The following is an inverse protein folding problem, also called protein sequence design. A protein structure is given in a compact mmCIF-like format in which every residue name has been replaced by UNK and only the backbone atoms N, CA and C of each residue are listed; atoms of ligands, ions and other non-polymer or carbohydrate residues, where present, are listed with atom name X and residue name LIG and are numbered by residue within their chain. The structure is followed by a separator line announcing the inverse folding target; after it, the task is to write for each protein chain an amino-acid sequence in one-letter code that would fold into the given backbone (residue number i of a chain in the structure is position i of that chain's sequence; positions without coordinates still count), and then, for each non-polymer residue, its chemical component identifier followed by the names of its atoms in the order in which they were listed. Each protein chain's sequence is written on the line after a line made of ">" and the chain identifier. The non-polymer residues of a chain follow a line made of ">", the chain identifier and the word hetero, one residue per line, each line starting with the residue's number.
data_IF_091718670849
#
_entry.id   IF_091718670849
#
_cell.length_a   1.000
_cell.length_b   1.000
_cell.length_c   1.000
_cell.angle_alpha   90.00
_cell.angle_beta   90.00
_cell.angle_gamma   90.00
#
_symmetry.space_group_name_H-M   'P 1'
#
loop_
_entity.id
_entity.type
_entity.pdbx_description
1 polymer ?
#
# COMPACT_ATOMS: atom_id res chain seq x y z
N UNK A 1 -15.30 9.85 0.70
CA UNK A 1 -15.39 9.40 -0.87
C UNK A 1 -15.14 8.14 -1.62
N UNK A 2 -14.95 7.50 -2.53
CA UNK A 2 -14.36 6.55 -3.58
C UNK A 2 -13.37 6.80 -4.53
N UNK A 3 -11.97 6.54 -4.27
CA UNK A 3 -11.13 6.95 -5.46
C UNK A 3 -10.92 5.39 -6.53
N UNK A 4 -11.09 6.13 -7.59
CA UNK A 4 -10.57 5.11 -8.80
C UNK A 4 -8.90 4.81 -8.45
N UNK A 5 -8.20 3.38 -9.22
CA UNK A 5 -7.07 3.07 -9.14
C UNK A 5 -5.99 3.87 -9.51
N UNK A 6 -6.38 4.87 -10.22
CA UNK A 6 -5.19 5.77 -11.17
C UNK A 6 -5.39 7.37 -9.58
N UNK A 7 -6.02 7.41 -9.45
CA UNK A 7 -7.06 8.39 -8.27
C UNK A 7 -5.51 8.58 -6.54
N UNK A 8 -6.02 7.01 -6.66
CA UNK A 8 -5.19 6.42 -5.24
C UNK A 8 -3.85 6.42 -5.70
N UNK A 9 -3.21 6.16 -6.72
CA UNK A 9 -1.97 6.10 -7.55
C UNK A 9 -1.46 7.06 -7.38
N UNK A 10 -2.30 8.53 -7.99
CA UNK A 10 -1.83 9.76 -8.02
C UNK A 10 -1.71 10.17 -6.68
N UNK A 11 -2.38 10.20 -6.11
CA UNK A 11 -2.79 10.32 -4.70
C UNK A 11 -1.38 9.60 -3.88
N UNK A 12 -1.16 8.60 -3.67
CA UNK A 12 0.14 8.02 -2.87
C UNK A 12 1.48 8.57 -3.72
N UNK A 13 1.57 8.69 -4.87
CA UNK A 13 3.08 8.83 -6.00
C UNK A 13 3.25 7.73 -6.73
N UNK A 14 2.31 6.83 -6.36
CA UNK A 14 2.88 5.01 -6.88
C UNK A 14 2.11 5.04 -8.24
N UNK A 15 2.82 3.73 -9.36
CA UNK A 15 2.42 3.42 -10.25
C UNK A 15 1.19 2.92 -9.99
N UNK A 16 -0.09 2.81 -11.03
CA UNK A 16 -1.19 2.09 -10.65
C UNK A 16 -1.01 0.70 -10.87
N UNK A 17 -0.21 0.09 -11.15
CA UNK A 17 0.02 -1.33 -11.74
C UNK A 17 0.46 -1.52 -10.52
N UNK A 18 1.34 -1.40 -9.07
CA UNK A 18 1.61 -1.49 -7.70
C UNK A 18 0.38 -1.33 -7.14
N UNK A 19 -0.94 -0.49 -7.32
CA UNK A 19 -2.35 -0.60 -6.56
C UNK A 19 -3.33 -1.67 -6.95
N UNK A 20 -3.34 -2.13 -8.37
CA UNK A 20 -3.85 -3.38 -8.93
C UNK A 20 -3.10 -4.45 -8.06
N UNK A 21 -1.82 -4.60 -8.03
CA UNK A 21 -1.10 -5.55 -7.10
C UNK A 21 -1.97 -5.63 -5.83
N UNK A 22 -1.50 -4.68 -4.92
CA UNK A 22 -2.30 -4.70 -3.64
C UNK A 22 -3.55 -5.19 -3.38
N UNK A 23 -4.66 -4.69 -4.48
CA UNK A 23 -6.01 -5.07 -4.57
C UNK A 23 -6.17 -6.59 -5.36
N UNK A 24 -5.27 -6.95 -5.52
CA UNK A 24 -5.30 -8.43 -6.35
C UNK A 24 -4.92 -9.17 -5.63
N UNK A 25 -4.20 -9.15 -4.16
CA UNK A 25 -3.39 -9.60 -2.94
C UNK A 25 -4.48 -9.41 -1.70
N UNK A 26 -5.34 -8.97 -1.72
CA UNK A 26 -6.70 -8.54 -1.08
C UNK A 26 -5.98 -7.87 -0.02
N UNK A 27 -4.85 -6.92 -0.09
CA UNK A 27 -3.89 -6.10 0.86
C UNK A 27 -4.26 -4.71 1.27
N UNK A 28 -5.04 -3.96 0.27
CA UNK A 28 -6.04 -2.97 -0.25
C UNK A 28 -7.55 -3.17 0.29
N UNK A 29 -8.23 -2.60 1.27
CA UNK A 29 -9.45 -2.67 1.06
C UNK A 29 -10.06 -1.93 -0.35
N UNK A 30 -10.97 -2.85 -0.67
CA UNK A 30 -11.53 -2.25 -2.06
C UNK A 30 -12.87 -3.02 -2.48
N UNK A 31 -13.36 -2.11 -3.60
CA UNK A 31 -14.97 -2.77 -3.99
C UNK A 31 -14.32 -3.03 -5.51
N UNK A 32 -15.01 -4.33 -6.10
CA UNK A 32 -15.19 -4.56 -7.55
C UNK A 32 -16.47 -4.94 -8.13
N UNK A 33 -16.74 -3.66 -8.46
CA UNK A 33 -18.09 -4.13 -9.37
C UNK A 33 -17.52 -4.58 -10.85
N UNK A 34 -17.72 -5.81 -10.66
CA UNK A 34 -17.39 -6.66 -12.19
C UNK A 34 -18.35 -7.29 -12.37
N UNK A 35 -19.18 -7.75 -13.54
CA UNK A 35 -19.91 -9.01 -13.95
C UNK A 35 -18.95 -10.41 -13.83
N UNK A 36 -19.24 -11.40 -14.01
CA UNK A 36 -18.83 -12.62 -14.27
C UNK A 36 -17.96 -12.61 -15.99
N UNK A 37 -16.77 -12.46 -16.03
CA UNK A 37 -15.71 -12.50 -17.28
C UNK A 37 -15.78 -11.42 -18.13
N UNK A 38 -15.79 -9.78 -17.57
CA UNK A 38 -15.88 -8.76 -18.20
C UNK A 38 -14.78 -7.93 -17.11
N UNK A 39 -14.63 -7.23 -17.68
CA UNK A 39 -13.59 -5.97 -17.19
C UNK A 39 -14.32 -4.74 -16.22
N UNK A 40 -14.48 -5.22 -15.09
CA UNK A 40 -15.45 -4.23 -14.25
C UNK A 40 -14.69 -3.37 -13.64
N UNK A 41 -14.90 -2.40 -12.63
CA UNK A 41 -14.41 -1.18 -11.55
C UNK A 41 -13.79 -1.46 -10.38
N UNK A 42 -13.40 -0.88 -9.90
CA UNK A 42 -12.21 -1.20 -8.66
C UNK A 42 -12.36 0.30 -7.89
N UNK A 43 -12.73 0.31 -7.10
CA UNK A 43 -13.21 1.49 -6.45
C UNK A 43 -12.59 1.44 -5.29
N UNK A 44 -11.43 2.37 -4.42
CA UNK A 44 -10.90 2.23 -3.09
C UNK A 44 -11.46 3.41 -2.46
N UNK A 45 -12.33 3.19 -0.93
CA UNK A 45 -12.48 3.72 -0.06
C UNK A 45 -11.49 4.83 0.23
N UNK A 46 -11.69 6.22 0.25
CA UNK A 46 -10.71 7.27 1.09
C UNK A 46 -10.18 7.12 2.23
N UNK A 47 -11.24 6.57 2.95
CA UNK A 47 -10.83 6.12 4.44
C UNK A 47 -9.59 4.73 4.68
N UNK A 48 -10.05 3.83 3.86
CA UNK A 48 -9.29 2.63 3.45
C UNK A 48 -7.85 3.13 2.77
N UNK A 49 -7.49 3.90 2.44
CA UNK A 49 -6.16 4.22 1.49
C UNK A 49 -5.52 4.85 2.71
N UNK A 50 -6.41 5.67 3.30
CA UNK A 50 -5.55 6.33 5.24
C UNK A 50 -5.15 5.40 5.33
N UNK A 51 -5.73 4.29 6.18
CA UNK A 51 -5.41 3.28 6.94
C UNK A 51 -4.24 2.34 6.76
N UNK A 52 -4.47 1.98 5.06
CA UNK A 52 -3.24 1.41 4.57
C UNK A 52 -2.32 2.19 4.47
N UNK A 53 -2.17 3.46 4.46
CA UNK A 53 -0.74 4.06 4.47
C UNK A 53 -0.19 4.24 5.94
N UNK A 54 -0.84 4.01 6.84
CA UNK A 54 -0.52 4.39 8.18
C UNK A 54 0.27 3.22 8.66
N UNK A 55 -0.21 1.97 7.76
CA UNK A 55 0.31 0.38 8.20
C UNK A 55 1.77 0.42 7.57
N UNK A 56 2.28 1.37 6.91
CA UNK A 56 3.69 0.71 5.96
C UNK A 56 4.39 2.41 6.41
N UNK A 57 3.32 2.97 7.29
CA UNK A 57 4.47 4.12 7.80
C UNK A 57 5.59 3.83 8.70
N UNK A 58 6.76 4.05 8.35
CA UNK A 58 8.10 3.68 9.31
C UNK A 58 8.51 4.96 9.86
N UNK A 59 8.20 5.45 11.22
CA UNK A 59 9.41 6.51 12.21
C UNK A 59 10.34 5.96 11.72
N UNK A 60 11.01 7.27 11.29
CA UNK A 60 12.67 7.37 11.76
C UNK A 60 12.67 7.79 13.78
N UNK A 61 12.48 6.62 14.14
CA UNK A 61 13.09 6.54 15.23
C UNK A 61 14.41 5.67 15.48
N UNK A 62 15.37 6.79 15.68
CA UNK A 62 16.79 6.20 16.77
C UNK A 62 17.49 5.54 16.05
N UNK A 63 18.98 5.70 15.47
CA UNK A 63 19.91 5.22 14.87
C UNK A 63 19.89 3.99 15.71
N UNK A 64 19.58 2.78 15.17
CA UNK A 64 20.49 1.36 15.29
C UNK A 64 21.21 1.51 16.39
N UNK A 65 21.16 0.71 17.84
CA UNK A 65 22.19 0.67 18.71
C UNK A 65 23.42 0.33 17.87
N UNK A 66 24.56 0.45 17.75
CA UNK A 66 25.77 -0.34 16.57
C UNK A 66 25.25 -1.79 17.02
N UNK A 67 24.92 -2.78 15.84
CA UNK A 67 25.59 -3.93 16.25
C UNK A 67 26.46 -4.56 16.43
N UNK A 68 26.99 -4.81 17.64
CA UNK A 68 28.55 -5.35 18.32
C UNK A 68 28.34 -6.64 17.41
N UNK A 69 29.24 -6.42 16.76
CA UNK A 69 29.67 -7.64 15.55
C UNK A 69 30.52 -8.38 16.43
N UNK A 70 30.34 -9.61 16.66
CA UNK A 70 31.10 -10.49 17.93
C UNK A 70 32.20 -11.16 17.62
N UNK A 71 32.65 -11.15 15.70
CA UNK A 71 33.52 -11.39 15.21
C UNK A 71 34.99 -10.98 14.82
N UNK A 72 34.34 -9.46 15.24
CA UNK A 72 35.55 -8.31 15.10
C UNK A 72 35.60 -8.18 16.61
N UNK A 73 37.31 -8.51 16.40
CA UNK A 73 38.06 -8.36 17.64
C UNK A 73 38.60 -6.92 17.48
N UNK A 74 37.83 -5.53 18.09
CA UNK A 74 39.18 -4.58 17.94
C UNK A 74 40.15 -4.61 18.68
#
# INVERSE_FOLDING_TARGET
>A
MNLTVRDAARRLGVSPSLVYDWCRRHLLTHFRFARPGKRGKILIPDDALGEFVERFKVSPETAPSPVRLKHIRQ
#
